data_IF_558945863678
#
_entry.id   IF_558945863678
#
_cell.length_a   1.000
_cell.length_b   1.000
_cell.length_c   1.000
_cell.angle_alpha   90.00
_cell.angle_beta   90.00
_cell.angle_gamma   90.00
#
_symmetry.space_group_name_H-M   'P 1'
#
loop_
_entity.id
_entity.type
_entity.pdbx_description
1 polymer ?
#
# COMPACT_ATOMS: atom_id res chain seq x y z
N UNK A 1 -4.56 -13.76 9.95
CA UNK A 1 -4.73 -14.18 8.40
C UNK A 1 -5.70 -15.90 8.73
N UNK A 2 -6.45 -15.94 7.90
CA UNK A 2 -7.70 -17.21 8.55
C UNK A 2 -6.77 -18.06 7.82
N UNK A 3 -6.33 -19.36 8.96
CA UNK A 3 -5.48 -20.66 8.72
C UNK A 3 -5.93 -20.85 7.26
N UNK A 4 -5.34 -21.59 6.15
CA UNK A 4 -5.08 -21.73 5.06
C UNK A 4 -5.59 -20.68 4.14
N UNK A 5 -4.97 -19.44 4.40
CA UNK A 5 -5.54 -18.45 3.43
C UNK A 5 -4.18 -17.96 2.65
N UNK A 6 -3.48 -18.20 1.42
CA UNK A 6 -2.59 -17.84 0.98
C UNK A 6 -1.91 -16.14 0.30
N UNK A 7 -1.27 -15.26 0.51
CA UNK A 7 -1.10 -14.15 -0.18
C UNK A 7 -1.21 -14.43 -1.24
N UNK A 8 -1.99 -13.35 -2.44
CA UNK A 8 -2.29 -13.60 -3.68
C UNK A 8 -1.93 -12.03 -4.47
N UNK A 9 -1.04 -12.02 -5.35
CA UNK A 9 -0.96 -10.40 -5.78
C UNK A 9 -2.40 -10.37 -6.32
N UNK A 10 -3.38 -8.38 -6.72
CA UNK A 10 -4.33 -8.11 -7.42
C UNK A 10 -3.65 -7.45 -7.87
N UNK A 11 -2.83 -6.47 -7.89
CA UNK A 11 -2.50 -5.62 -9.01
C UNK A 11 -1.07 -5.19 -8.67
N UNK A 12 -0.75 -4.62 -9.93
CA UNK A 12 1.14 -4.08 -10.06
C UNK A 12 1.09 -2.92 -10.31
N UNK A 13 2.37 -2.05 -10.46
CA UNK A 13 2.81 -0.65 -11.15
C UNK A 13 3.93 -0.20 -11.16
N UNK A 14 4.12 1.04 -11.67
CA UNK A 14 5.62 1.60 -11.34
C UNK A 14 5.00 3.34 -11.52
N UNK A 15 6.43 4.16 -11.19
CA UNK A 15 6.38 5.65 -11.59
C UNK A 15 6.71 5.66 -12.86
N UNK A 16 6.73 6.49 -13.27
CA UNK A 16 6.68 7.09 -14.90
C UNK A 16 7.90 6.34 -15.71
N UNK A 17 9.18 7.16 -14.60
CA UNK A 17 10.35 6.86 -14.81
C UNK A 17 10.99 5.30 -14.57
N UNK A 18 10.14 4.36 -14.48
CA UNK A 18 10.26 3.03 -14.66
C UNK A 18 11.02 2.54 -13.14
N UNK A 19 11.21 3.53 -12.43
CA UNK A 19 12.07 2.74 -11.20
C UNK A 19 11.50 2.40 -10.12
N UNK A 20 10.47 3.12 -9.39
CA UNK A 20 9.84 2.76 -8.56
C UNK A 20 8.77 1.29 -8.69
N UNK A 21 8.71 0.68 -8.23
CA UNK A 21 7.91 -0.68 -8.60
C UNK A 21 6.67 -0.54 -7.30
N UNK A 22 5.69 -1.20 -7.63
CA UNK A 22 4.70 -1.95 -6.43
C UNK A 22 3.70 -2.96 -6.88
N UNK A 23 3.72 -3.82 -5.50
CA UNK A 23 3.01 -4.83 -5.77
C UNK A 23 2.01 -4.65 -4.80
N UNK A 24 0.50 -4.77 -5.15
CA UNK A 24 -0.73 -5.05 -4.00
C UNK A 24 -0.87 -6.34 -3.62
N UNK A 25 -0.61 -7.00 -2.56
CA UNK A 25 -1.78 -8.35 -2.36
C UNK A 25 -2.39 -8.57 -0.93
N UNK A 26 -2.92 -9.32 -1.42
CA UNK A 26 -4.32 -9.44 -0.29
C UNK A 26 -4.33 -11.14 -0.11
N UNK A 27 -4.86 -11.91 1.18
CA UNK A 27 -5.01 -12.89 1.40
C UNK A 27 -6.05 -13.34 0.62
N UNK A 28 -5.93 -14.73 -0.19
CA UNK A 28 -6.99 -15.24 -0.90
C UNK A 28 -8.75 -15.39 -0.42
N UNK A 29 -8.94 -15.33 1.12
CA UNK A 29 -10.10 -15.11 1.49
C UNK A 29 -10.13 -14.02 2.39
N UNK A 30 -10.88 -13.03 1.78
CA UNK A 30 -10.86 -11.37 1.62
C UNK A 30 -12.71 -11.20 2.16
N UNK A 31 -13.10 -10.33 3.29
CA UNK A 31 -13.56 -9.48 3.26
C UNK A 31 -13.36 -7.96 2.75
N UNK A 32 -14.09 -6.92 3.11
CA UNK A 32 -14.09 -5.69 2.60
C UNK A 32 -12.58 -5.14 3.42
N UNK A 33 -12.75 -5.02 4.95
CA UNK A 33 -11.84 -4.97 5.84
C UNK A 33 -10.44 -5.90 5.56
N UNK A 34 -10.43 -6.75 4.96
CA UNK A 34 -9.24 -7.56 5.16
C UNK A 34 -7.94 -6.45 4.73
N UNK A 35 -7.25 -6.96 5.86
CA UNK A 35 -5.72 -6.54 5.82
C UNK A 35 -4.99 -7.05 4.12
N UNK A 36 -4.57 -5.63 3.99
CA UNK A 36 -3.67 -5.69 2.00
C UNK A 36 -2.10 -5.39 2.41
N UNK A 37 -1.23 -5.69 1.73
CA UNK A 37 -0.36 -5.19 1.80
C UNK A 37 0.33 -4.74 0.28
N UNK A 38 1.43 -3.59 0.28
CA UNK A 38 2.00 -2.86 -0.49
C UNK A 38 3.17 -3.37 -0.64
N UNK A 39 4.17 -3.43 -1.39
CA UNK A 39 5.20 -4.04 -1.66
C UNK A 39 5.79 -3.22 -2.61
N UNK A 40 6.92 -2.63 -2.25
CA UNK A 40 7.58 -1.75 -3.15
C UNK A 40 9.17 -2.62 -3.38
N UNK A 41 9.76 -2.00 -4.78
CA UNK A 41 11.00 -2.66 -5.21
C UNK A 41 11.50 -1.09 -6.03
N UNK A 42 12.88 -0.89 -6.12
CA UNK A 42 13.52 -0.21 -7.31
C UNK A 42 14.01 -1.61 -8.21
N UNK A 43 13.49 -1.72 -9.25
CA UNK A 43 13.24 -2.39 -10.12
C UNK A 43 12.78 -3.80 -9.65
N UNK A 44 13.57 -4.47 -10.04
CA UNK A 44 13.24 -5.85 -9.38
C UNK A 44 13.96 -6.20 -7.79
N UNK A 45 14.65 -4.86 -7.40
CA UNK A 45 15.17 -5.05 -5.69
C UNK A 45 14.25 -4.75 -4.56
N UNK A 46 14.00 -6.06 -3.91
CA UNK A 46 12.53 -5.38 -2.65
C UNK A 46 13.45 -4.10 -1.82
N UNK A 47 12.38 -3.27 -1.82
CA UNK A 47 12.51 -2.50 -0.37
C UNK A 47 11.90 -2.44 0.30
N UNK A 48 10.76 -3.53 0.38
CA UNK A 48 9.51 -3.36 1.51
C UNK A 48 8.17 -2.94 1.65
N UNK A 49 7.70 -3.61 2.74
CA UNK A 49 6.59 -2.51 3.07
C UNK A 49 6.49 -1.46 3.40
N UNK A 50 5.67 -0.20 3.45
CA UNK A 50 6.07 0.92 4.39
C UNK A 50 5.09 0.57 5.70
N UNK A 51 4.30 -0.22 5.54
CA UNK A 51 3.75 -0.74 6.81
C UNK A 51 4.33 -1.62 7.26
N UNK A 52 4.37 -1.50 8.70
CA UNK A 52 4.84 -3.03 9.44
C UNK A 52 3.81 -3.80 9.47
N UNK A 53 2.72 -3.16 10.15
CA UNK A 53 1.37 -4.53 9.89
C UNK A 53 0.50 -4.11 8.16
N UNK A 54 -0.05 -4.90 7.92
CA UNK A 54 -1.21 -4.99 6.88
C UNK A 54 -2.23 -3.74 7.55
N UNK A 55 -2.81 -2.90 6.15
CA UNK A 55 -3.55 -2.47 6.66
C UNK A 55 -4.87 -2.86 5.34
N UNK A 56 -5.98 -2.12 5.75
CA UNK A 56 -7.46 -2.53 4.73
C UNK A 56 -7.42 -1.36 3.87
N UNK A 57 -8.06 -1.56 2.86
CA UNK A 57 -8.45 -0.07 2.02
C UNK A 57 -7.55 0.85 1.54
N UNK A 58 -6.35 0.25 0.75
CA UNK A 58 -5.41 0.19 0.39
C UNK A 58 -5.69 1.01 -1.25
N UNK A 59 -5.54 1.83 -1.57
CA UNK A 59 -5.86 2.28 -2.94
C UNK A 59 -4.77 2.63 -3.88
N UNK A 60 -3.20 2.09 -4.27
CA UNK A 60 -2.81 3.06 -5.23
C UNK A 60 -3.07 4.24 -6.13
N UNK A 61 -2.91 5.59 -6.29
CA UNK A 61 -3.28 6.42 -6.83
C UNK A 61 -2.35 6.50 -8.26
N UNK A 62 -2.72 6.95 -9.55
CA UNK A 62 -2.26 6.99 -10.75
C UNK A 62 -1.14 7.34 -10.62
N UNK A 63 0.22 7.00 -11.27
CA UNK A 63 1.16 7.20 -11.03
C UNK A 63 1.80 8.70 -11.21
N UNK A 64 2.69 9.03 -10.65
CA UNK A 64 3.73 10.04 -10.63
C UNK A 64 4.78 10.05 -11.42
N UNK A 65 6.05 11.16 -11.68
CA UNK A 65 7.24 10.92 -12.47
C UNK A 65 8.02 9.65 -11.76
N UNK A 66 8.23 9.84 -10.74
CA UNK A 66 9.01 9.43 -9.79
C UNK A 66 8.52 8.91 -8.01
N UNK A 67 7.44 9.52 -8.04
CA UNK A 67 6.66 9.00 -6.89
C UNK A 67 5.72 8.07 -6.85
N UNK A 68 5.40 7.27 -5.53
CA UNK A 68 4.08 6.22 -6.08
C UNK A 68 2.99 6.87 -4.85
N UNK A 69 1.60 7.64 -5.32
CA UNK A 69 1.00 8.28 -4.01
C UNK A 69 0.08 6.77 -3.79
N UNK A 70 -0.08 6.65 -2.62
CA UNK A 70 -1.18 6.00 -1.79
C UNK A 70 -1.83 6.49 -1.13
N UNK A 71 -2.96 5.82 -1.38
CA UNK A 71 -4.44 6.22 0.14
C UNK A 71 -4.78 5.33 0.88
N UNK A 72 -4.72 5.18 2.04
CA UNK A 72 -5.43 5.25 3.33
C UNK A 72 -6.48 5.24 3.41
N UNK A 73 -7.53 4.52 4.22
CA UNK A 73 -9.07 5.07 4.27
C UNK A 73 -9.15 3.87 5.60
N UNK A 74 -9.59 4.28 6.39
CA UNK A 74 -9.97 3.83 8.30
C UNK A 74 -11.28 4.23 8.68
N UNK A 75 -11.58 3.17 9.09
CA UNK A 75 -13.16 3.50 9.74
C UNK A 75 -13.18 4.10 10.72
N UNK A 76 -13.99 5.39 11.15
CA UNK A 76 -13.91 6.07 12.32
C UNK A 76 -15.41 6.26 13.11
N UNK A 77 -15.15 5.97 14.14
CA UNK A 77 -16.67 5.58 15.15
C UNK A 77 -17.59 4.27 14.53
N UNK A 78 -18.45 4.44 14.57
CA UNK A 78 -19.55 3.71 13.86
C UNK A 78 -19.95 3.57 12.58
N UNK A 79 -18.36 3.71 11.17
CA UNK A 79 -18.51 3.80 9.89
C UNK A 79 -18.93 1.90 9.53
N UNK A 80 -19.89 1.66 9.03
CA UNK A 80 -19.82 0.51 8.21
C UNK A 80 -18.18 0.04 7.12
N UNK A 81 -18.12 -1.11 7.40
CA UNK A 81 -16.98 -1.29 6.41
C UNK A 81 -17.11 -1.62 5.07
N UNK A 82 -18.01 -1.22 4.39
CA UNK A 82 -18.46 -0.74 3.47
C UNK A 82 -17.92 0.60 2.99
N UNK A 83 -17.75 1.37 3.88
CA UNK A 83 -17.49 2.92 3.75
C UNK A 83 -16.85 3.83 5.08
N UNK A 84 -15.76 3.28 5.11
CA UNK A 84 -14.89 4.39 5.90
C UNK A 84 -14.90 5.77 5.71
N UNK A 85 -14.53 6.24 6.40
CA UNK A 85 -14.60 8.03 6.70
C UNK A 85 -13.15 8.53 6.66
N UNK A 86 -12.17 7.99 7.61
CA UNK A 86 -10.90 8.31 7.63
C UNK A 86 -10.19 8.41 6.12
N UNK A 87 -9.79 9.30 5.88
CA UNK A 87 -8.88 9.10 4.31
C UNK A 87 -7.83 9.84 4.63
N UNK A 88 -6.44 9.38 4.24
CA UNK A 88 -4.96 9.95 4.01
C UNK A 88 -4.28 9.54 2.94
N UNK A 89 -3.32 10.12 2.56
CA UNK A 89 -2.47 10.08 1.20
C UNK A 89 -0.98 10.10 1.51
N UNK A 90 0.08 9.38 1.29
CA UNK A 90 1.25 9.34 1.39
C UNK A 90 2.04 9.16 0.05
N UNK A 91 3.04 9.27 -0.44
CA UNK A 91 3.85 9.80 -1.43
C UNK A 91 4.99 8.87 -0.99
N UNK A 92 5.79 7.77 -1.71
CA UNK A 92 6.51 6.62 -1.66
C UNK A 92 7.91 7.52 -2.49
N UNK A 93 8.76 7.76 -2.53
CA UNK A 93 9.60 7.56 -3.38
C UNK A 93 11.19 6.75 -2.75
N UNK A 94 12.22 6.85 -3.67
CA UNK A 94 13.35 6.19 -3.29
C UNK A 94 14.44 7.21 -2.93
N UNK A 95 14.79 7.12 -1.93
CA UNK A 95 16.01 8.14 -1.50
C UNK A 95 17.36 8.02 -2.04
N UNK A 96 18.07 9.26 -1.72
CA UNK A 96 19.81 9.28 -2.33
C UNK A 96 19.98 8.30 -1.61
N UNK A 97 19.56 7.34 -1.05
CA UNK A 97 20.63 6.55 0.13
C UNK A 97 19.66 4.97 -0.84
N UNK A 98 18.72 5.05 -1.75
CA UNK A 98 18.53 4.11 -2.35
C UNK A 98 17.37 3.41 -1.65
N UNK A 99 16.62 3.81 -0.55
CA UNK A 99 15.93 3.49 0.33
C UNK A 99 14.24 3.70 0.28
N UNK A 100 13.42 3.04 0.64
CA UNK A 100 11.94 3.69 0.31
C UNK A 100 11.75 4.80 1.06
N UNK A 101 11.35 5.53 0.79
CA UNK A 101 11.31 6.96 1.63
C UNK A 101 9.85 7.51 1.61
N UNK A 102 8.99 7.72 2.70
CA UNK A 102 7.73 8.20 2.95
C UNK A 102 7.63 9.81 2.82
N UNK A 103 6.60 10.17 1.97
CA UNK A 103 6.91 11.69 2.00
C UNK A 103 5.33 12.12 2.74
N UNK A 104 5.32 11.97 4.32
CA UNK A 104 4.19 12.08 4.98
C UNK A 104 4.08 11.10 5.93
N UNK A 105 3.46 11.32 7.00
CA UNK A 105 2.88 10.16 7.77
C UNK A 105 1.85 9.02 7.33
N UNK A 106 2.42 7.90 7.38
CA UNK A 106 1.52 6.48 7.18
C UNK A 106 0.34 6.15 8.43
N UNK A 107 -0.84 6.93 8.22
CA UNK A 107 -1.93 7.04 9.32
C UNK A 107 -2.12 5.70 10.21
N UNK A 108 -1.93 5.35 11.43
CA UNK A 108 -2.10 4.92 12.54
C UNK A 108 -1.24 3.45 12.70
N UNK A 109 0.17 3.95 12.34
CA UNK A 109 1.27 3.14 12.30
C UNK A 109 1.40 2.67 13.50
#
# INVERSE_FOLDING_TARGET
>A
MVPGSKWVEITRGHTRNCRLHWVQIIPTIASQSTPQQLLFFDRNIPLGSPTRNPKPYITVLPAGDDTVTVQYQWQIGSDQECCPTGIGTVRFHIGSDGKLEALGSIPHQ
#
